data_IF_850215982163
#
_entry.id   IF_850215982163
#
_cell.length_a   1.000
_cell.length_b   1.000
_cell.length_c   1.000
_cell.angle_alpha   90.00
_cell.angle_beta   90.00
_cell.angle_gamma   90.00
#
_symmetry.space_group_name_H-M   'P 1'
#
loop_
_entity.id
_entity.type
_entity.pdbx_description
1 polymer ?
#
# COMPACT_ATOMS: atom_id res chain seq x y z
N UNK A 1 -14.82 4.72 10.76
CA UNK A 1 -15.51 4.44 9.49
C UNK A 1 -14.95 5.34 8.47
N UNK A 2 -14.73 4.53 7.21
CA UNK A 2 -14.60 5.40 6.23
C UNK A 2 -15.36 4.82 4.81
N UNK A 3 -16.44 5.96 4.86
CA UNK A 3 -17.49 5.47 3.72
C UNK A 3 -16.74 6.21 2.44
N UNK A 4 -16.90 5.18 1.37
CA UNK A 4 -16.71 5.66 0.22
C UNK A 4 -18.32 5.81 -0.93
N UNK A 5 -18.76 6.97 -0.46
CA UNK A 5 -19.52 7.05 -1.31
C UNK A 5 -19.56 7.79 -2.86
N UNK A 6 -20.05 6.80 -4.07
CA UNK A 6 -19.90 7.71 -5.26
C UNK A 6 -21.45 7.44 -5.53
N UNK A 7 -21.66 8.31 -6.15
CA UNK A 7 -23.40 9.01 -6.61
C UNK A 7 -23.68 7.78 -7.77
N UNK A 8 -24.02 6.45 -8.23
CA UNK A 8 -25.16 6.56 -9.13
C UNK A 8 -26.04 5.67 -8.98
N UNK A 9 -26.72 5.43 -9.53
CA UNK A 9 -28.37 4.70 -9.67
C UNK A 9 -28.39 3.14 -9.33
N UNK A 10 -28.69 2.68 -8.15
CA UNK A 10 -28.44 0.97 -8.06
C UNK A 10 -27.20 0.94 -7.21
N UNK A 11 -27.17 1.86 -6.06
CA UNK A 11 -25.98 1.97 -4.66
C UNK A 11 -26.06 0.08 -4.18
N UNK A 12 -25.51 -0.65 -4.29
CA UNK A 12 -24.77 -1.32 -3.68
C UNK A 12 -24.20 -0.36 -2.83
N UNK A 13 -24.38 -0.19 -1.42
CA UNK A 13 -23.85 0.15 -0.45
C UNK A 13 -22.69 -0.43 -0.10
N UNK A 14 -21.48 -0.40 -0.45
CA UNK A 14 -20.55 -0.92 -0.13
C UNK A 14 -19.80 -1.09 1.18
N UNK A 15 -19.55 -2.39 1.74
CA UNK A 15 -18.93 -2.22 3.04
C UNK A 15 -18.26 -1.33 3.42
N UNK A 16 -17.82 0.22 4.77
CA UNK A 16 -17.80 1.02 5.10
C UNK A 16 -16.38 0.24 5.39
N UNK A 17 -15.11 0.60 5.33
CA UNK A 17 -13.68 -0.07 6.06
C UNK A 17 -13.72 1.24 7.41
N UNK A 18 -12.94 0.56 8.77
CA UNK A 18 -12.69 0.73 9.78
C UNK A 18 -11.32 0.62 9.89
N UNK A 19 -10.38 1.96 10.50
CA UNK A 19 -8.95 1.66 11.05
C UNK A 19 -8.80 2.57 12.00
N UNK A 20 -8.23 1.78 12.85
CA UNK A 20 -7.91 2.25 14.00
C UNK A 20 -6.17 1.74 14.08
N UNK A 21 -5.60 3.00 14.45
CA UNK A 21 -3.81 2.92 14.40
C UNK A 21 -3.61 2.91 16.04
N UNK A 22 -2.82 2.63 17.00
CA UNK A 22 -2.70 2.76 18.04
C UNK A 22 -0.75 3.56 18.13
N UNK A 23 -0.78 4.03 17.47
CA UNK A 23 0.46 4.69 17.27
C UNK A 23 1.19 4.24 16.39
N UNK A 24 0.98 3.57 15.71
CA UNK A 24 2.32 2.46 14.79
C UNK A 24 1.93 2.54 12.97
N UNK A 25 3.16 2.54 12.24
CA UNK A 25 2.56 2.43 11.02
C UNK A 25 1.39 1.48 10.62
N UNK A 26 0.86 1.54 9.18
CA UNK A 26 0.44 0.52 8.73
C UNK A 26 1.02 0.20 7.29
N UNK A 27 1.16 -1.16 6.87
CA UNK A 27 1.38 -1.78 6.22
C UNK A 27 0.38 -2.44 5.54
N UNK A 28 -0.16 -1.97 4.32
CA UNK A 28 -1.16 -2.50 3.14
C UNK A 28 -0.43 -3.03 2.03
N UNK A 29 -0.96 -4.75 2.09
CA UNK A 29 -0.17 -5.42 1.15
C UNK A 29 -1.99 -6.12 -0.05
N UNK A 30 -1.77 -6.06 -1.00
CA UNK A 30 -2.50 -6.66 -2.09
C UNK A 30 -2.49 -6.30 -3.40
N UNK A 31 -3.00 -7.28 -4.81
CA UNK A 31 -2.35 -6.65 -5.50
C UNK A 31 -2.90 -5.54 -6.24
N UNK A 32 -2.64 -5.04 -7.49
CA UNK A 32 -2.66 -4.23 -8.68
C UNK A 32 -4.51 -4.23 -8.40
N UNK A 33 -4.82 -2.83 -8.47
CA UNK A 33 -6.53 -2.65 -8.73
C UNK A 33 -6.97 -3.14 -7.37
N UNK A 34 -6.65 -4.08 -6.43
CA UNK A 34 -7.39 -4.38 -5.17
C UNK A 34 -7.77 -2.82 -3.95
N UNK A 35 -7.71 -1.78 -4.38
CA UNK A 35 -7.86 -0.50 -3.85
C UNK A 35 -6.95 0.16 -2.73
N UNK A 36 -5.64 -0.78 -2.71
CA UNK A 36 -4.74 0.13 -1.63
C UNK A 36 -4.08 1.14 -1.70
N UNK A 37 -3.77 1.81 -3.19
CA UNK A 37 -3.64 3.33 -3.28
C UNK A 37 -4.56 4.42 -2.91
N UNK A 38 -6.15 3.83 -3.33
CA UNK A 38 -7.49 4.55 -3.40
C UNK A 38 -7.26 4.76 -1.58
N UNK A 39 -7.28 3.23 -0.93
CA UNK A 39 -7.63 3.46 0.48
C UNK A 39 -6.48 4.68 1.17
N UNK A 40 -5.06 4.39 0.60
CA UNK A 40 -4.22 5.57 1.22
C UNK A 40 -4.81 7.19 1.17
N UNK A 41 -5.40 7.15 -0.13
CA UNK A 41 -5.64 8.20 -0.51
C UNK A 41 -6.16 9.14 0.35
N UNK A 42 -7.81 8.10 0.53
CA UNK A 42 -8.41 8.49 1.73
C UNK A 42 -8.52 8.90 2.57
N UNK A 43 -7.32 8.37 3.56
CA UNK A 43 -6.94 8.71 4.91
C UNK A 43 -6.49 9.92 4.63
N UNK A 44 -5.05 10.36 3.58
CA UNK A 44 -4.74 11.51 3.60
C UNK A 44 -5.21 12.71 3.44
N UNK A 45 -6.75 12.08 2.37
CA UNK A 45 -7.46 13.45 2.09
C UNK A 45 -7.85 13.46 3.21
N UNK A 46 -8.75 12.79 4.06
CA UNK A 46 -9.63 12.84 5.48
C UNK A 46 -8.77 13.65 6.49
N UNK A 47 -7.41 13.33 6.49
CA UNK A 47 -6.55 14.22 7.76
C UNK A 47 -6.03 15.62 7.05
N UNK A 48 -6.33 15.82 5.45
CA UNK A 48 -5.81 16.94 4.95
C UNK A 48 -7.58 18.35 5.38
N UNK A 49 -8.48 17.44 4.89
CA UNK A 49 -9.90 17.81 4.76
C UNK A 49 -10.18 18.32 6.33
N UNK A 50 -10.05 17.62 7.87
CA UNK A 50 -9.87 17.29 8.73
C UNK A 50 -9.23 18.61 9.22
N UNK A 51 -7.87 18.84 9.11
CA UNK A 51 -6.78 19.81 9.54
C UNK A 51 -7.19 21.23 8.97
N UNK A 52 -7.75 21.11 8.09
CA UNK A 52 -8.05 22.93 6.80
C UNK A 52 -9.22 22.71 6.88
N UNK A 53 -10.38 22.03 7.09
CA UNK A 53 -11.73 22.59 6.80
C UNK A 53 -12.49 22.20 7.87
N UNK A 54 -12.02 21.56 8.84
CA UNK A 54 -12.81 20.68 9.99
C UNK A 54 -13.58 19.91 10.00
N UNK A 55 -13.50 19.51 8.82
CA UNK A 55 -14.53 18.39 7.80
C UNK A 55 -14.01 16.74 7.31
N UNK A 56 -14.31 15.90 7.88
CA UNK A 56 -14.07 14.65 7.01
C UNK A 56 -15.06 13.70 5.99
N UNK A 57 -14.61 13.02 5.27
CA UNK A 57 -15.67 12.13 4.06
C UNK A 57 -15.45 10.94 5.27
N UNK A 58 -15.78 10.34 6.26
CA UNK A 58 -16.09 9.57 6.97
C UNK A 58 -16.94 9.49 8.24
N UNK A 59 -17.74 8.50 8.71
CA UNK A 59 -18.45 8.30 9.69
C UNK A 59 -18.08 8.67 10.72
N UNK A 60 -16.59 8.99 11.15
CA UNK A 60 -16.08 9.31 12.23
C UNK A 60 -14.49 9.29 12.10
N UNK A 61 -13.46 10.42 12.83
CA UNK A 61 -12.33 10.83 12.35
C UNK A 61 -11.87 11.28 13.33
N UNK A 62 -10.49 10.68 13.85
CA UNK A 62 -9.87 11.30 15.40
C UNK A 62 -8.51 10.77 14.90
N UNK A 63 -7.44 11.62 14.97
CA UNK A 63 -6.39 11.93 14.62
C UNK A 63 -5.91 13.10 15.32
N UNK A 64 -4.35 13.38 15.75
CA UNK A 64 -3.56 14.23 16.03
C UNK A 64 -3.23 15.24 15.20
N UNK A 65 -2.80 16.72 15.26
CA UNK A 65 -2.69 17.72 14.53
C UNK A 65 -1.06 17.24 13.74
N UNK A 66 -0.91 16.46 12.88
CA UNK A 66 -0.18 16.45 11.86
C UNK A 66 0.84 17.14 10.57
N UNK A 67 1.83 17.54 10.59
CA UNK A 67 2.28 17.42 9.03
C UNK A 67 2.12 16.43 8.01
N UNK A 68 1.24 16.56 6.84
CA UNK A 68 1.22 15.55 5.91
C UNK A 68 2.15 15.79 4.90
N UNK A 69 3.13 14.46 4.90
CA UNK A 69 3.96 13.99 3.39
C UNK A 69 3.46 12.95 2.89
N UNK A 70 3.09 13.06 1.31
CA UNK A 70 2.61 12.03 0.88
C UNK A 70 3.88 11.50 -0.50
N UNK A 71 4.13 10.12 -0.76
CA UNK A 71 4.66 9.89 -2.22
C UNK A 71 3.62 8.75 -2.84
N UNK A 72 2.56 9.47 -3.24
CA UNK A 72 1.62 8.84 -3.80
C UNK A 72 1.35 9.27 -4.90
N UNK A 73 2.34 8.37 -6.06
CA UNK A 73 2.17 8.57 -7.43
C UNK A 73 1.22 9.48 -8.02
N UNK A 74 1.26 10.44 -8.88
CA UNK A 74 0.49 11.08 -9.76
C UNK A 74 1.31 10.69 -11.41
N UNK A 75 0.87 10.00 -12.40
CA UNK A 75 1.36 10.08 -13.63
C UNK A 75 2.85 10.34 -14.26
N UNK A 76 3.57 9.66 -14.47
CA UNK A 76 5.03 10.32 -15.16
C UNK A 76 5.61 11.48 -15.76
N UNK A 77 6.22 12.25 -15.00
CA UNK A 77 6.12 13.80 -15.50
C UNK A 77 7.78 13.54 -16.75
N UNK A 78 7.88 12.87 -17.76
CA UNK A 78 8.78 12.86 -18.74
C UNK A 78 9.43 14.02 -18.88
N UNK A 79 9.06 14.97 -18.69
CA UNK A 79 9.63 16.36 -19.18
C UNK A 79 10.90 16.49 -18.57
N UNK A 80 11.51 16.41 -17.33
CA UNK A 80 12.19 16.86 -16.47
C UNK A 80 13.56 15.86 -17.04
N UNK A 81 13.68 14.81 -17.33
CA UNK A 81 15.16 14.02 -17.53
C UNK A 81 15.75 13.18 -16.20
N UNK A 82 14.97 13.43 -15.24
CA UNK A 82 15.44 13.02 -13.72
C UNK A 82 14.92 11.80 -13.96
N UNK A 83 15.48 10.67 -13.61
CA UNK A 83 15.52 9.23 -13.61
C UNK A 83 14.62 9.30 -12.24
N UNK A 84 13.39 8.52 -12.54
CA UNK A 84 12.28 8.17 -11.64
C UNK A 84 12.41 7.87 -10.30
N UNK A 85 13.44 6.97 -10.54
CA UNK A 85 14.22 6.49 -8.83
C UNK A 85 14.80 7.59 -8.19
N UNK A 86 15.84 8.43 -8.94
CA UNK A 86 16.53 9.84 -8.23
C UNK A 86 15.08 10.46 -6.96
N UNK A 87 14.12 10.83 -8.34
CA UNK A 87 12.98 11.57 -7.52
C UNK A 87 12.38 10.76 -6.23
N UNK A 88 12.08 10.07 -6.41
CA UNK A 88 11.22 8.61 -5.14
C UNK A 88 12.53 8.87 -4.38
N UNK A 89 13.76 8.89 -4.53
CA UNK A 89 14.85 8.60 -3.31
C UNK A 89 14.98 10.37 -2.80
N UNK A 90 14.76 11.21 -3.28
CA UNK A 90 15.18 12.82 -3.12
C UNK A 90 13.64 12.82 -2.14
N UNK A 91 12.51 12.11 -2.80
CA UNK A 91 11.16 12.54 -1.71
C UNK A 91 11.27 11.87 -0.16
N UNK A 92 11.93 10.48 -0.73
CA UNK A 92 11.81 9.97 0.57
C UNK A 92 13.09 10.96 1.42
N UNK A 93 14.25 11.37 1.16
CA UNK A 93 15.12 11.85 1.97
C UNK A 93 14.53 13.20 2.85
N UNK A 94 13.80 13.98 1.89
CA UNK A 94 12.29 14.57 2.77
C UNK A 94 11.78 14.18 3.76
N UNK A 95 11.23 13.23 3.74
CA UNK A 95 10.51 12.27 5.09
C UNK A 95 11.58 11.80 6.03
N UNK A 96 12.68 11.55 5.70
CA UNK A 96 13.52 11.67 6.80
C UNK A 96 13.91 12.77 7.42
N UNK A 97 14.11 13.98 6.56
CA UNK A 97 14.55 15.39 7.21
C UNK A 97 13.45 15.27 7.93
N UNK A 98 12.05 15.76 7.59
CA UNK A 98 10.83 15.96 8.24
C UNK A 98 10.75 15.00 9.78
N UNK A 99 11.46 13.97 9.66
CA UNK A 99 11.24 12.53 10.71
C UNK A 99 11.82 13.12 11.78
N UNK A 100 12.98 14.25 11.61
CA UNK A 100 14.14 14.68 12.89
C UNK A 100 13.41 15.17 13.54
N UNK A 101 12.35 16.10 13.23
CA UNK A 101 11.46 17.50 13.39
C UNK A 101 10.86 17.18 14.86
N UNK A 102 9.92 17.99 15.62
CA UNK A 102 9.38 17.66 16.99
C UNK A 102 8.01 17.11 16.57
N UNK A 103 7.91 17.46 15.55
CA UNK A 103 6.51 17.96 14.87
C UNK A 103 5.92 16.52 14.04
N UNK A 104 4.63 16.33 15.17
CA UNK A 104 4.18 14.89 14.38
C UNK A 104 4.07 14.38 12.90
N UNK A 105 4.33 13.12 11.91
CA UNK A 105 4.46 13.58 10.94
C UNK A 105 3.14 12.45 10.29
N UNK A 106 2.57 12.75 9.48
CA UNK A 106 1.72 11.77 8.45
C UNK A 106 2.52 11.43 7.20
N UNK A 107 2.84 9.82 7.23
CA UNK A 107 4.01 9.89 5.90
C UNK A 107 2.95 8.49 4.88
N UNK A 108 2.69 8.98 4.03
CA UNK A 108 1.93 8.15 3.26
C UNK A 108 2.69 7.59 2.06
N UNK A 109 3.01 6.60 1.55
CA UNK A 109 3.77 6.13 0.52
C UNK A 109 3.47 5.01 0.06
N UNK A 110 3.05 5.21 -1.27
CA UNK A 110 2.58 4.15 -2.18
C UNK A 110 4.00 3.22 -3.07
N UNK A 111 4.02 1.90 -3.28
CA UNK A 111 5.41 1.54 -3.25
C UNK A 111 6.49 1.95 -3.59
N UNK A 112 7.60 1.52 -2.47
CA UNK A 112 8.90 2.53 -2.39
C UNK A 112 9.61 2.04 -3.46
N UNK A 113 10.80 2.30 -4.05
CA UNK A 113 11.91 2.24 -4.83
C UNK A 113 11.58 1.30 -5.89
N UNK A 114 10.69 1.33 -6.52
CA UNK A 114 10.20 0.97 -7.90
C UNK A 114 11.11 0.77 -8.96
N UNK A 115 11.92 1.77 -9.27
CA UNK A 115 13.04 1.78 -9.95
C UNK A 115 14.27 1.18 -9.57
N UNK A 116 14.80 -0.05 -9.11
CA UNK A 116 15.59 -1.02 -8.41
C UNK A 116 14.86 -2.52 -8.57
N UNK A 117 15.79 -2.93 -8.19
CA UNK A 117 16.00 -4.65 -8.34
C UNK A 117 15.35 -4.98 -6.90
N UNK A 118 14.75 -6.09 -6.92
CA UNK A 118 13.71 -6.34 -5.57
C UNK A 118 14.31 -6.51 -4.38
N UNK A 119 15.52 -7.69 -4.54
CA UNK A 119 16.42 -7.25 -3.28
C UNK A 119 16.74 -6.45 -2.81
N UNK A 120 17.25 -4.96 -3.52
CA UNK A 120 17.59 -3.65 -2.70
C UNK A 120 16.70 -2.93 -2.38
N UNK A 121 15.50 -3.14 -3.27
CA UNK A 121 14.27 -2.50 -3.19
C UNK A 121 13.88 -2.63 -1.43
N UNK A 122 13.28 -4.36 -1.17
CA UNK A 122 12.90 -4.39 -0.44
C UNK A 122 14.43 -4.20 0.88
N UNK A 123 15.57 -4.41 1.32
CA UNK A 123 16.18 -3.88 2.25
C UNK A 123 16.37 -2.53 2.39
N UNK A 124 16.23 -1.36 1.16
CA UNK A 124 16.41 0.20 1.32
C UNK A 124 14.90 0.38 2.01
N UNK A 125 13.87 -0.31 1.48
CA UNK A 125 12.34 0.21 2.10
C UNK A 125 12.57 -0.18 3.50
N UNK A 126 12.68 -1.57 3.95
CA UNK A 126 12.92 -2.04 5.16
C UNK A 126 13.34 -0.94 6.14
N UNK A 127 14.89 -0.74 5.79
CA UNK A 127 15.49 0.77 6.51
C UNK A 127 15.02 1.85 6.53
N UNK A 128 14.30 2.30 6.06
CA UNK A 128 13.90 3.72 5.84
C UNK A 128 12.60 3.47 6.41
N UNK A 129 11.76 2.55 6.02
CA UNK A 129 10.45 2.71 6.86
C UNK A 129 10.38 1.95 8.38
N UNK A 130 11.53 1.92 8.88
CA UNK A 130 11.92 1.37 10.44
C UNK A 130 12.52 2.62 10.99
N UNK A 131 13.51 3.49 10.17
CA UNK A 131 13.77 4.75 10.84
C UNK A 131 12.45 5.56 10.77
N UNK A 132 11.24 5.61 9.94
CA UNK A 132 10.46 6.71 9.99
C UNK A 132 9.03 6.54 11.14
N UNK A 133 9.29 5.00 11.24
CA UNK A 133 8.16 4.70 12.39
C UNK A 133 8.49 4.78 13.86
N UNK A 134 10.39 5.44 14.18
CA UNK A 134 10.63 5.53 15.69
C UNK A 134 10.59 6.61 16.27
N UNK A 135 9.21 7.42 15.82
CA UNK A 135 8.67 8.70 16.11
C UNK A 135 7.69 8.72 16.36
N UNK A 136 6.96 9.74 16.89
CA UNK A 136 5.65 10.35 17.20
C UNK A 136 4.60 10.70 15.82
N UNK A 137 5.32 9.49 14.31
CA UNK A 137 4.89 9.47 13.65
C UNK A 137 3.65 8.57 13.38
N UNK A 138 2.99 8.83 12.01
CA UNK A 138 2.23 7.63 11.55
C UNK A 138 2.68 7.71 10.46
N UNK A 139 2.84 5.95 9.60
CA UNK A 139 3.51 5.44 8.59
C UNK A 139 2.04 5.10 7.80
N UNK A 140 2.10 5.26 6.74
CA UNK A 140 1.25 4.53 5.94
C UNK A 140 1.85 3.87 4.47
N UNK A 141 2.13 2.83 4.19
CA UNK A 141 2.92 2.46 3.07
C UNK A 141 1.55 1.19 2.60
N UNK A 142 1.80 1.24 1.41
CA UNK A 142 0.82 0.21 0.44
C UNK A 142 2.18 -0.40 -0.73
N UNK A 143 2.46 -1.97 -0.51
CA UNK A 143 3.83 -2.65 -1.25
C UNK A 143 2.94 -3.80 -1.68
N UNK A 144 3.38 -4.48 -2.39
CA UNK A 144 3.20 -6.15 -3.43
C UNK A 144 3.87 -6.54 -2.88
N UNK A 145 5.60 -6.52 -2.17
CA UNK A 145 6.49 -6.84 -1.45
C UNK A 145 6.12 -7.92 -0.45
N UNK A 146 5.51 -9.41 -0.51
CA UNK A 146 5.28 -10.04 0.85
C UNK A 146 6.27 -10.05 1.64
N UNK A 147 7.50 -10.38 1.61
CA UNK A 147 8.97 -10.07 1.95
C UNK A 147 9.34 -8.92 2.64
N UNK A 148 8.82 -7.69 2.45
CA UNK A 148 8.79 -6.34 3.17
C UNK A 148 7.96 -6.50 4.37
N UNK A 149 6.54 -7.26 3.85
CA UNK A 149 6.09 -6.94 5.46
C UNK A 149 6.28 -8.21 6.35
N UNK A 150 6.91 -9.58 6.26
CA UNK A 150 7.79 -9.83 7.16
C UNK A 150 8.67 -9.62 8.26
N UNK A 151 9.54 -8.59 7.01
CA UNK A 151 10.49 -7.90 8.05
C UNK A 151 10.17 -6.96 8.88
N UNK A 152 8.50 -5.87 8.39
CA UNK A 152 8.68 -4.93 9.61
C UNK A 152 7.27 -4.97 10.44
N UNK A 153 7.05 -6.64 10.44
CA UNK A 153 5.94 -7.00 11.08
C UNK A 153 6.67 -6.82 12.69
N UNK A 154 7.95 -7.14 13.16
CA UNK A 154 8.70 -6.76 14.24
C UNK A 154 8.80 -5.02 14.89
N UNK A 155 8.91 -4.10 13.54
CA UNK A 155 9.55 -2.74 13.47
C UNK A 155 7.82 -2.16 14.03
N UNK A 156 6.82 -2.69 13.96
CA UNK A 156 5.80 -2.14 14.70
C UNK A 156 4.72 -2.02 13.85
N UNK A 157 4.96 -2.24 12.81
CA UNK A 157 3.41 -1.90 11.62
C UNK A 157 2.14 -3.11 11.96
N UNK A 158 0.97 -2.60 11.68
CA UNK A 158 -0.23 -3.24 11.61
C UNK A 158 0.19 -3.31 10.13
N UNK A 159 0.02 -5.30 10.23
CA UNK A 159 -0.37 -5.57 8.72
C UNK A 159 -1.45 -5.61 8.45
N UNK A 160 -2.14 -5.63 7.17
CA UNK A 160 -3.58 -5.11 6.25
C UNK A 160 -3.02 -5.45 5.05
N UNK A 161 -4.13 -6.00 4.41
CA UNK A 161 -4.55 -6.46 3.15
C UNK A 161 -5.99 -6.17 2.40
N UNK A 162 -6.05 -6.11 0.99
CA UNK A 162 -6.72 -6.12 0.36
C UNK A 162 -6.50 -7.15 -0.17
N UNK A 163 -7.85 -8.17 -0.78
CA UNK A 163 -7.99 -9.35 -1.56
C UNK A 163 -8.70 -9.65 -2.86
N UNK A 164 -8.51 -10.53 -3.53
CA UNK A 164 -9.00 -10.31 -4.88
C UNK A 164 -9.33 -12.12 -4.93
N UNK A 165 -10.93 -12.53 -5.20
CA UNK A 165 -11.05 -13.80 -5.32
C UNK A 165 -11.71 -13.99 -6.56
N UNK A 166 -11.42 -15.21 -7.28
CA UNK A 166 -11.96 -15.64 -8.27
C UNK A 166 -13.43 -16.67 -8.00
N UNK A 167 -14.49 -15.95 -8.48
CA UNK A 167 -16.01 -16.01 -8.49
C UNK A 167 -17.00 -16.37 -9.97
N UNK A 168 -17.08 -17.44 -9.88
CA UNK A 168 -17.65 -18.29 -11.30
C UNK A 168 -16.55 -17.18 -12.31
N UNK A 169 -15.23 -17.55 -12.65
CA UNK A 169 -14.69 -17.33 -13.75
C UNK A 169 -14.16 -16.16 -13.60
N UNK A 170 -14.85 -15.04 -12.83
CA UNK A 170 -14.57 -13.99 -12.60
C UNK A 170 -13.46 -13.15 -11.91
N UNK A 171 -12.56 -12.36 -11.55
CA UNK A 171 -12.02 -11.33 -10.49
C UNK A 171 -12.67 -10.66 -9.76
N UNK A 172 -12.75 -10.71 -8.73
CA UNK A 172 -13.64 -9.81 -7.74
C UNK A 172 -12.95 -9.38 -6.91
N UNK A 173 -13.12 -8.52 -6.39
CA UNK A 173 -12.40 -7.62 -5.32
C UNK A 173 -13.58 -7.04 -4.35
N UNK A 174 -13.16 -7.54 -3.22
CA UNK A 174 -14.27 -6.98 -1.91
C UNK A 174 -14.01 -5.59 -1.45
N UNK A 175 -13.11 -5.23 -1.46
CA UNK A 175 -12.32 -3.78 -1.31
C UNK A 175 -12.33 -3.29 0.43
N UNK A 176 -12.51 -4.89 0.53
CA UNK A 176 -12.69 -4.63 2.13
C UNK A 176 -10.98 -4.65 2.80
N UNK A 177 -10.91 -3.94 3.83
CA UNK A 177 -9.55 -3.87 4.62
C UNK A 177 -9.74 -5.12 5.27
N UNK A 178 -8.23 -6.16 5.35
CA UNK A 178 -8.63 -7.42 6.55
C UNK A 178 -6.83 -7.19 7.12
N UNK A 179 -7.27 -7.43 8.35
CA UNK A 179 -5.91 -7.68 9.23
C UNK A 179 -4.88 -9.23 8.81
N UNK A 180 -3.63 -9.01 9.06
CA UNK A 180 -2.73 -9.65 8.61
C UNK A 180 -2.36 -9.34 7.15
N UNK A 181 -1.21 -10.12 6.92
CA UNK A 181 -0.35 -10.05 5.79
C UNK A 181 -1.41 -10.71 4.18
N UNK A 182 -1.35 -10.26 3.38
CA UNK A 182 -1.78 -11.35 2.57
C UNK A 182 -0.46 -12.61 1.76
N UNK A 183 -1.55 -13.71 1.93
CA UNK A 183 -1.51 -15.27 2.24
C UNK A 183 -0.98 -15.34 0.13
N UNK A 184 -1.82 -15.04 -0.59
CA UNK A 184 -2.33 -15.34 -2.09
C UNK A 184 -1.68 -15.11 -2.86
N UNK A 185 -0.95 -15.53 -3.79
CA UNK A 185 -0.41 -15.01 -4.85
C UNK A 185 -1.49 -15.67 -5.96
N UNK A 186 -1.88 -14.78 -6.92
CA UNK A 186 -2.93 -15.04 -7.71
C UNK A 186 -2.66 -15.11 -8.76
N UNK A 187 -0.85 -14.36 -9.64
CA UNK A 187 -0.96 -14.17 -10.90
C UNK A 187 -1.14 -15.05 -11.76
N UNK A 188 -0.87 -16.18 -11.12
CA UNK A 188 -0.78 -17.13 -12.20
C UNK A 188 -2.10 -17.71 -12.77
N UNK A 189 -2.57 -17.56 -11.87
CA UNK A 189 -4.30 -17.63 -12.13
C UNK A 189 -5.09 -16.95 -12.78
N UNK A 190 -4.28 -15.83 -12.53
CA UNK A 190 -5.18 -14.61 -13.16
C UNK A 190 -5.21 -15.25 -15.21
N UNK A 191 -3.74 -15.51 -15.32
CA UNK A 191 -3.54 -15.99 -16.74
C UNK A 191 -4.85 -17.18 -17.23
N UNK A 192 -4.87 -18.29 -16.00
CA UNK A 192 -6.19 -18.91 -16.46
C UNK A 192 -7.06 -18.39 -16.83
N UNK A 193 -7.82 -17.54 -16.15
CA UNK A 193 -8.93 -16.75 -16.22
C UNK A 193 -8.52 -16.04 -17.57
N UNK A 194 -8.04 -15.85 -18.49
CA UNK A 194 -7.84 -15.23 -19.40
C UNK A 194 -7.15 -16.41 -20.49
N UNK A 195 -7.59 -17.31 -20.25
CA UNK A 195 -7.50 -18.54 -21.33
C UNK A 195 -6.23 -18.52 -21.75
N UNK A 196 -4.95 -17.92 -21.18
CA UNK A 196 -3.76 -18.67 -21.56
C UNK A 196 -3.43 -19.65 -21.98
N UNK A 197 -2.57 -20.79 -22.68
CA UNK A 197 -2.44 -21.58 -23.21
C UNK A 197 -2.32 -22.54 -22.02
N UNK A 198 -2.60 -23.70 -21.76
CA UNK A 198 -2.26 -24.53 -20.57
C UNK A 198 -0.73 -24.80 -20.06
N UNK A 199 -0.05 -25.23 -21.51
CA UNK A 199 1.05 -25.46 -21.24
C UNK A 199 1.89 -24.29 -20.88
N UNK A 200 1.69 -23.22 -21.24
CA UNK A 200 2.31 -21.46 -20.23
C UNK A 200 2.02 -21.64 -19.13
N UNK A 201 0.90 -22.10 -18.44
CA UNK A 201 0.40 -22.32 -16.94
C UNK A 201 1.11 -23.47 -16.65
N UNK A 202 0.91 -24.53 -17.08
CA UNK A 202 2.13 -25.37 -16.27
C UNK A 202 3.90 -24.79 -16.24
N UNK A 203 3.91 -24.62 -17.19
CA UNK A 203 5.61 -23.85 -17.04
C UNK A 203 5.71 -22.86 -16.07
N UNK A 204 4.82 -21.47 -15.95
CA UNK A 204 4.86 -21.22 -15.07
C UNK A 204 5.04 -21.18 -13.40
N UNK A 205 3.95 -22.29 -13.28
CA UNK A 205 3.63 -23.20 -11.79
C UNK A 205 4.85 -23.52 -11.71
N UNK A 206 5.62 -24.38 -12.58
CA UNK A 206 6.92 -25.07 -12.58
C UNK A 206 8.03 -24.41 -11.93
N UNK A 207 8.05 -23.33 -12.92
CA UNK A 207 8.91 -22.17 -12.35
C UNK A 207 8.78 -21.23 -10.88
N UNK A 208 7.66 -21.43 -10.71
CA UNK A 208 7.28 -20.95 -9.17
C UNK A 208 7.93 -21.59 -8.45
N UNK A 209 7.41 -22.76 -8.41
CA UNK A 209 7.93 -23.80 -7.54
C UNK A 209 9.58 -24.29 -7.42
N UNK A 210 10.50 -24.27 -8.86
CA UNK A 210 11.66 -23.90 -8.44
C UNK A 210 12.04 -22.93 -7.85
N UNK A 211 11.52 -21.81 -7.57
CA UNK A 211 12.05 -20.05 -7.10
C UNK A 211 11.72 -20.05 -5.52
N UNK A 212 10.63 -21.15 -5.25
CA UNK A 212 10.83 -21.14 -3.72
C UNK A 212 10.97 -22.21 -3.34
N UNK A 213 11.68 -23.13 -3.93
CA UNK A 213 12.40 -24.31 -2.97
C UNK A 213 13.84 -23.77 -3.36
N UNK A 214 14.32 -22.94 -3.92
CA UNK A 214 15.81 -22.26 -3.80
C UNK A 214 16.26 -21.68 -2.51
N UNK A 215 16.84 -22.15 -1.25
CA UNK A 215 17.50 -21.60 -0.56
C UNK A 215 18.17 -20.55 -0.59
N UNK A 216 17.94 -19.39 -0.36
CA UNK A 216 19.11 -18.38 -0.36
C UNK A 216 20.73 -18.57 -0.18
#
# INVERSE_FOLDING_TARGET
>A
EIGSGLVGSEMCIRDSNTLVLDGTGLLLTGSNMSGKTTFIRTLVLNALTAETLDICFAGSYTAPYMRLLSSIRISDDIAEGTSYYLQEVLTVKRFLEASQDSVPCLFALDELFKGTNTTERIAAGKAVLAHLNRGPHIVLVSTHDIELAELLDSDGYELHHFREEVVDGRLVFDYQLHTGPLTTRNAIRILELYDYPPELIAEAYAVQERLLKKPE
#
